data_IF_739583194720
#
_entry.id   IF_739583194720
#
_cell.length_a   1.000
_cell.length_b   1.000
_cell.length_c   1.000
_cell.angle_alpha   90.00
_cell.angle_beta   90.00
_cell.angle_gamma   90.00
#
_symmetry.space_group_name_H-M   'P 1'
#
loop_
_entity.id
_entity.type
_entity.pdbx_description
1 polymer ?
#
# COMPACT_ATOMS: atom_id res chain seq x y z
N UNK A 1 -20.77 -42.46 -38.94
CA UNK A 1 -19.75 -41.62 -39.64
C UNK A 1 -18.52 -41.45 -39.70
N UNK A 2 -17.56 -42.32 -40.07
CA UNK A 2 -16.40 -41.87 -40.04
C UNK A 2 -15.92 -40.51 -41.09
N UNK A 3 -15.54 -39.38 -40.52
CA UNK A 3 -15.47 -38.49 -41.29
C UNK A 3 -13.68 -38.08 -41.61
N UNK A 4 -13.57 -37.88 -42.83
CA UNK A 4 -11.99 -37.70 -43.12
C UNK A 4 -11.48 -36.54 -42.82
N UNK A 5 -10.04 -37.11 -42.26
CA UNK A 5 -9.61 -35.87 -41.32
C UNK A 5 -9.53 -34.45 -42.57
N UNK A 6 -9.07 -34.57 -43.74
CA UNK A 6 -9.37 -33.31 -44.59
C UNK A 6 -10.74 -32.96 -44.60
N UNK A 7 -11.59 -33.56 -44.41
CA UNK A 7 -13.08 -32.82 -44.42
C UNK A 7 -13.33 -32.45 -43.06
N UNK A 8 -12.70 -32.92 -41.99
CA UNK A 8 -12.94 -32.04 -40.78
C UNK A 8 -12.22 -30.81 -40.86
N UNK A 9 -11.00 -30.87 -41.08
CA UNK A 9 -10.24 -29.49 -41.38
C UNK A 9 -10.68 -29.08 -42.21
N UNK A 10 -11.68 -29.01 -43.52
CA UNK A 10 -12.31 -28.25 -44.36
C UNK A 10 -13.55 -27.90 -43.45
N UNK A 11 -13.88 -28.23 -42.33
CA UNK A 11 -14.99 -27.79 -41.72
C UNK A 11 -15.31 -26.74 -40.74
N UNK A 12 -13.25 -26.35 -40.65
CA UNK A 12 -13.44 -25.30 -39.57
C UNK A 12 -13.33 -25.57 -38.15
N UNK A 13 -13.88 -26.88 -37.77
CA UNK A 13 -14.14 -27.13 -36.64
C UNK A 13 -12.98 -27.33 -36.18
N UNK A 14 -11.49 -27.78 -36.48
CA UNK A 14 -10.67 -27.50 -35.67
C UNK A 14 -9.76 -26.57 -34.84
N UNK A 15 -10.53 -25.55 -35.37
CA UNK A 15 -9.41 -24.27 -35.66
C UNK A 15 -10.67 -23.47 -34.59
N UNK A 16 -11.77 -24.20 -34.09
CA UNK A 16 -13.14 -23.37 -33.26
C UNK A 16 -12.53 -24.48 -31.91
N UNK A 17 -12.06 -25.47 -32.52
CA UNK A 17 -11.66 -26.40 -30.83
C UNK A 17 -10.20 -25.42 -30.42
N UNK A 18 -9.63 -25.42 -31.08
CA UNK A 18 -8.19 -25.02 -30.93
C UNK A 18 -8.23 -23.27 -30.09
N UNK A 19 -9.33 -22.55 -30.76
CA UNK A 19 -9.39 -21.14 -29.85
C UNK A 19 -10.35 -21.39 -28.76
N UNK A 20 -10.82 -22.60 -28.53
CA UNK A 20 -11.73 -22.83 -27.32
C UNK A 20 -10.84 -23.80 -26.48
N UNK A 21 -9.79 -24.40 -26.98
CA UNK A 21 -8.55 -24.70 -25.80
C UNK A 21 -7.76 -23.38 -25.82
N UNK A 22 -7.13 -22.76 -26.30
CA UNK A 22 -6.48 -21.62 -26.13
C UNK A 22 -7.25 -20.90 -25.01
N UNK A 23 -8.47 -20.43 -25.06
CA UNK A 23 -9.32 -19.54 -24.09
C UNK A 23 -9.31 -20.02 -22.50
N UNK A 24 -9.43 -21.90 -22.60
CA UNK A 24 -10.00 -22.34 -21.34
C UNK A 24 -8.38 -22.30 -20.24
N UNK A 25 -7.16 -23.05 -21.58
CA UNK A 25 -5.93 -22.52 -20.83
C UNK A 25 -5.67 -21.67 -20.43
N UNK A 26 -6.08 -19.83 -20.95
CA UNK A 26 -5.62 -18.87 -20.94
C UNK A 26 -6.61 -18.57 -19.41
N UNK A 27 -7.44 -19.16 -19.31
CA UNK A 27 -8.69 -18.92 -18.32
C UNK A 27 -7.90 -19.63 -16.99
N UNK A 28 -7.40 -21.35 -16.88
CA UNK A 28 -6.35 -22.11 -15.91
C UNK A 28 -5.37 -21.20 -15.62
N UNK A 29 -4.65 -20.72 -16.34
CA UNK A 29 -2.80 -20.31 -16.63
C UNK A 29 -3.32 -18.69 -15.33
N UNK A 30 -4.25 -18.18 -15.88
CA UNK A 30 -4.91 -16.78 -15.10
C UNK A 30 -5.60 -17.18 -13.38
N UNK A 31 -5.89 -18.56 -13.64
CA UNK A 31 -6.92 -18.55 -12.32
C UNK A 31 -5.33 -19.13 -10.98
N UNK A 32 -4.56 -20.09 -12.15
CA UNK A 32 -3.32 -20.51 -11.30
C UNK A 32 -2.18 -19.81 -10.96
N UNK A 33 -2.19 -18.75 -11.51
CA UNK A 33 -1.24 -17.30 -11.33
C UNK A 33 -1.82 -16.55 -9.98
N UNK A 34 -3.39 -16.28 -10.19
CA UNK A 34 -4.46 -15.70 -8.90
C UNK A 34 -4.03 -16.81 -8.35
N UNK A 35 -4.26 -17.68 -7.65
CA UNK A 35 -4.42 -19.05 -6.74
C UNK A 35 -2.59 -19.00 -6.35
N UNK A 36 -1.53 -18.96 -7.07
CA UNK A 36 0.07 -18.97 -6.89
C UNK A 36 -0.06 -17.56 -5.59
N UNK A 37 -0.57 -15.94 -6.30
CA UNK A 37 -0.15 -14.64 -5.89
C UNK A 37 -1.21 -15.08 -4.09
N UNK A 38 -1.99 -15.38 -4.37
CA UNK A 38 -3.19 -15.38 -3.26
C UNK A 38 -2.30 -15.83 -1.93
N UNK A 39 -2.04 -18.09 -2.41
CA UNK A 39 -1.21 -18.34 -1.50
C UNK A 39 0.02 -18.17 -0.49
N UNK A 40 1.26 -17.27 -1.97
CA UNK A 40 2.21 -16.67 -1.30
C UNK A 40 1.83 -15.76 -0.82
N UNK A 41 0.88 -14.57 -0.58
CA UNK A 41 0.57 -13.12 -0.31
C UNK A 41 -0.49 -13.87 0.42
N UNK A 42 -1.38 -14.33 0.74
CA UNK A 42 -2.17 -14.66 1.79
C UNK A 42 -1.53 -15.06 3.53
N UNK A 43 -0.49 -15.94 3.37
CA UNK A 43 0.61 -16.32 4.34
C UNK A 43 1.06 -15.43 5.22
N UNK A 44 1.41 -14.45 4.08
CA UNK A 44 2.41 -12.61 5.17
C UNK A 44 1.56 -12.13 6.29
N UNK A 45 -0.03 -12.46 5.93
CA UNK A 45 -1.19 -12.05 7.60
C UNK A 45 -0.95 -13.26 9.04
N UNK A 46 -0.04 -14.55 8.54
CA UNK A 46 -0.24 -15.34 9.62
C UNK A 46 0.96 -14.76 10.43
N UNK A 47 0.53 -14.81 11.87
CA UNK A 47 1.02 -14.73 12.60
C UNK A 47 2.20 -15.40 13.17
N UNK A 48 3.55 -15.70 12.64
CA UNK A 48 4.44 -16.90 12.56
C UNK A 48 4.70 -16.62 13.64
N UNK A 49 5.38 -18.12 13.96
CA UNK A 49 6.36 -17.86 15.73
C UNK A 49 7.50 -17.64 15.50
N UNK A 50 7.74 -16.90 16.76
CA UNK A 50 9.61 -16.66 16.58
C UNK A 50 10.33 -17.45 17.28
N UNK A 51 11.50 -17.62 16.38
CA UNK A 51 12.33 -19.19 16.91
C UNK A 51 13.79 -18.23 16.95
N UNK A 52 14.03 -19.17 18.15
CA UNK A 52 15.48 -18.23 18.30
C UNK A 52 16.59 -19.44 18.44
N UNK A 53 17.81 -19.02 17.77
CA UNK A 53 19.07 -19.81 17.01
C UNK A 53 20.29 -19.39 18.29
N UNK A 54 21.40 -20.25 18.19
CA UNK A 54 22.10 -19.70 18.15
C UNK A 54 22.92 -19.86 16.82
N UNK A 55 23.15 -18.89 16.19
CA UNK A 55 23.78 -18.60 14.70
C UNK A 55 25.90 -18.91 14.78
N UNK A 56 26.05 -19.41 14.52
CA UNK A 56 27.62 -19.71 14.26
C UNK A 56 28.22 -19.28 13.05
N UNK A 57 29.21 -17.72 13.28
CA UNK A 57 29.40 -17.26 12.24
C UNK A 57 31.29 -18.14 11.82
N UNK A 58 31.58 -17.66 10.83
CA UNK A 58 32.69 -18.40 10.43
C UNK A 58 33.96 -18.49 11.06
N UNK A 59 34.00 -17.73 12.26
CA UNK A 59 35.32 -17.94 13.41
C UNK A 59 34.53 -18.26 14.62
N UNK A 60 33.44 -19.09 15.55
CA UNK A 60 33.42 -19.39 16.43
C UNK A 60 32.06 -18.56 17.02
N UNK A 61 32.27 -17.38 16.32
CA UNK A 61 31.29 -16.30 17.28
C UNK A 61 30.06 -16.70 16.81
N UNK A 62 29.18 -17.08 18.18
CA UNK A 62 27.80 -17.02 18.34
C UNK A 62 27.59 -16.61 19.12
N UNK A 63 26.23 -16.18 18.19
CA UNK A 63 25.17 -15.33 18.33
C UNK A 63 23.65 -15.10 18.38
N UNK A 64 23.14 -15.39 19.47
CA UNK A 64 21.82 -15.78 20.15
C UNK A 64 20.43 -14.68 18.32
N UNK A 65 20.09 -15.58 17.54
CA UNK A 65 19.03 -14.61 16.60
C UNK A 65 17.76 -15.23 17.16
N UNK A 66 16.62 -14.00 17.07
CA UNK A 66 15.61 -14.59 17.09
C UNK A 66 14.46 -13.87 15.84
N UNK A 67 13.82 -15.02 15.12
CA UNK A 67 13.23 -14.35 14.01
C UNK A 67 12.27 -15.24 13.41
N UNK A 68 11.30 -14.63 12.15
CA UNK A 68 10.88 -15.55 11.78
C UNK A 68 10.93 -16.81 10.48
N UNK A 69 10.96 -17.88 10.44
CA UNK A 69 11.38 -18.72 9.35
C UNK A 69 10.62 -18.19 8.10
N UNK A 70 11.06 -17.63 6.92
CA UNK A 70 10.15 -17.06 6.04
C UNK A 70 10.12 -18.08 4.73
N UNK A 71 11.94 -18.63 4.69
CA UNK A 71 11.90 -20.00 3.83
C UNK A 71 12.68 -20.75 3.69
N UNK A 72 12.77 -21.54 3.58
CA UNK A 72 13.57 -22.42 3.26
C UNK A 72 13.75 -23.33 1.90
N UNK A 73 15.36 -23.82 1.43
CA UNK A 73 15.75 -24.40 0.43
C UNK A 73 17.05 -25.04 0.23
N UNK A 74 17.16 -25.37 -0.16
CA UNK A 74 18.48 -26.31 -1.16
C UNK A 74 19.33 -26.09 -1.52
N UNK A 75 20.64 -25.49 -1.20
CA UNK A 75 21.52 -25.09 -2.65
C UNK A 75 22.69 -26.19 -2.96
N UNK A 76 23.22 -25.99 -3.72
CA UNK A 76 24.15 -26.89 -4.08
C UNK A 76 25.65 -26.31 -3.58
N UNK A 77 26.55 -27.28 -2.52
CA UNK A 77 27.63 -26.46 -2.41
C UNK A 77 28.36 -26.44 -3.05
N UNK A 78 28.23 -26.24 -4.12
CA UNK A 78 29.46 -25.30 -5.85
C UNK A 78 28.70 -24.00 -5.02
N UNK A 79 27.46 -23.80 -5.47
CA UNK A 79 27.01 -22.34 -5.36
C UNK A 79 27.46 -21.74 -3.95
N UNK A 80 27.63 -22.30 -2.30
CA UNK A 80 28.05 -21.79 -1.75
C UNK A 80 29.38 -21.69 -1.48
N UNK A 81 30.03 -23.02 -1.90
CA UNK A 81 32.11 -22.05 -1.97
C UNK A 81 31.89 -21.25 -2.87
N UNK A 82 31.08 -20.89 -4.09
CA UNK A 82 31.78 -19.94 -4.57
C UNK A 82 31.15 -18.45 -4.10
N UNK A 83 30.46 -18.65 -3.26
CA UNK A 83 30.66 -17.39 -2.05
C UNK A 83 30.79 -17.18 -1.43
N UNK A 84 32.38 -17.61 -0.73
CA UNK A 84 33.01 -17.68 0.29
C UNK A 84 32.85 -18.37 1.09
N UNK A 85 32.00 -19.48 1.31
CA UNK A 85 31.55 -19.79 2.85
C UNK A 85 32.34 -21.51 2.59
N UNK A 86 32.86 -22.02 3.71
CA UNK A 86 33.48 -23.13 3.28
C UNK A 86 32.54 -24.29 3.88
N UNK A 87 31.96 -25.45 2.75
CA UNK A 87 31.52 -26.15 3.14
C UNK A 87 32.14 -27.52 3.01
N UNK A 88 31.85 -28.76 4.50
CA UNK A 88 32.53 -30.03 4.25
C UNK A 88 32.57 -30.63 2.73
N UNK A 89 33.61 -31.42 2.55
CA UNK A 89 33.49 -32.48 1.81
C UNK A 89 33.00 -33.29 1.75
N UNK A 90 32.44 -33.78 0.61
CA UNK A 90 31.27 -35.19 0.64
C UNK A 90 30.15 -34.31 0.50
N UNK A 91 29.48 -33.09 0.80
CA UNK A 91 28.35 -32.26 0.39
C UNK A 91 28.20 -32.01 -0.78
N UNK A 92 26.91 -32.54 -1.32
CA UNK A 92 26.51 -31.89 -2.58
C UNK A 92 25.62 -30.96 -2.48
N UNK A 93 24.04 -30.96 -1.31
CA UNK A 93 23.21 -30.52 -1.32
C UNK A 93 23.23 -29.80 0.17
N UNK A 94 22.98 -28.01 0.31
CA UNK A 94 23.10 -27.79 2.00
C UNK A 94 21.39 -27.27 1.65
N UNK A 95 21.23 -27.28 2.73
CA UNK A 95 19.96 -26.37 3.21
C UNK A 95 20.27 -25.33 3.90
N UNK A 96 19.60 -24.31 3.34
CA UNK A 96 19.39 -22.82 4.24
C UNK A 96 18.20 -22.31 4.24
N UNK A 97 18.02 -21.66 5.25
CA UNK A 97 16.45 -20.71 5.73
C UNK A 97 16.86 -19.38 5.36
N UNK A 98 15.70 -18.83 4.81
CA UNK A 98 15.53 -17.50 5.49
C UNK A 98 14.91 -17.01 6.27
N UNK A 99 15.74 -16.15 7.16
CA UNK A 99 14.84 -15.53 8.39
C UNK A 99 15.04 -13.79 8.67
N UNK A 100 13.24 -13.70 8.64
CA UNK A 100 13.21 -12.09 8.57
C UNK A 100 13.68 -12.48 10.24
N UNK A 101 14.74 -11.56 10.87
CA UNK A 101 15.20 -11.39 11.69
C UNK A 101 14.75 -9.51 12.71
N UNK A 102 14.24 -8.93 11.50
CA UNK A 102 13.40 -7.40 12.38
C UNK A 102 14.59 -7.11 12.53
N UNK A 103 14.29 -5.84 13.05
CA UNK A 103 15.46 -4.85 14.11
C UNK A 103 16.54 -4.23 13.20
N UNK A 104 15.84 -4.17 12.07
CA UNK A 104 16.57 -2.76 10.99
C UNK A 104 17.83 -2.07 11.38
N UNK A 105 17.17 -1.62 12.89
CA UNK A 105 17.83 -0.49 13.10
C UNK A 105 19.29 -1.14 14.03
N UNK A 106 19.19 -2.23 14.40
CA UNK A 106 20.35 -3.14 15.14
C UNK A 106 21.40 -3.72 14.05
N UNK A 107 20.72 -4.31 13.23
CA UNK A 107 21.23 -5.26 12.51
C UNK A 107 21.63 -4.93 10.58
N UNK A 108 20.78 -3.73 10.50
CA UNK A 108 21.03 -3.01 9.30
C UNK A 108 20.18 -3.54 8.32
N UNK A 109 19.63 -4.82 8.62
CA UNK A 109 18.78 -5.49 7.35
C UNK A 109 17.50 -6.34 8.06
N UNK A 110 16.59 -6.47 7.84
CA UNK A 110 15.27 -7.18 8.31
C UNK A 110 15.48 -8.47 8.09
N UNK A 111 16.09 -9.27 6.77
CA UNK A 111 16.31 -10.63 6.81
C UNK A 111 17.94 -10.99 6.69
N UNK A 112 17.80 -12.30 7.49
CA UNK A 112 19.34 -13.21 7.42
C UNK A 112 19.00 -14.53 6.20
N UNK A 113 20.31 -14.86 5.39
CA UNK A 113 20.34 -16.42 5.07
C UNK A 113 21.14 -16.81 6.01
N UNK A 114 20.81 -18.05 6.69
CA UNK A 114 21.66 -18.80 7.42
C UNK A 114 21.44 -19.96 7.10
N UNK A 115 22.68 -20.65 6.58
CA UNK A 115 22.83 -22.34 6.34
C UNK A 115 22.62 -22.88 7.39
N UNK A 116 21.55 -24.57 7.59
CA UNK A 116 20.59 -24.76 8.84
C UNK A 116 22.24 -25.40 9.85
N UNK A 117 23.28 -25.95 8.95
CA UNK A 117 24.64 -26.08 9.51
C UNK A 117 25.07 -25.40 10.73
N UNK A 118 24.34 -24.00 10.80
CA UNK A 118 25.32 -22.89 10.98
C UNK A 118 24.56 -22.59 12.52
N UNK A 119 22.76 -22.77 12.13
CA UNK A 119 21.75 -22.94 13.29
C UNK A 119 22.10 -23.76 13.96
N UNK A 120 21.85 -23.74 15.73
CA UNK A 120 21.73 -24.99 16.67
C UNK A 120 20.79 -23.84 17.91
N UNK A 121 20.13 -25.29 18.80
CA UNK A 121 19.63 -24.92 19.85
C UNK A 121 18.16 -24.11 19.53
N UNK A 122 17.70 -24.37 18.74
CA UNK A 122 16.26 -23.53 17.78
C UNK A 122 15.27 -24.06 19.26
N UNK A 123 14.56 -22.77 19.60
CA UNK A 123 13.81 -23.00 20.88
C UNK A 123 12.67 -21.57 20.49
N UNK A 124 11.86 -22.38 20.87
CA UNK A 124 10.85 -20.95 20.63
C UNK A 124 9.88 -20.40 21.95
N UNK A 125 10.68 -19.37 22.27
CA UNK A 125 10.18 -18.66 23.70
C UNK A 125 9.20 -18.29 23.99
N UNK A 126 8.43 -18.40 25.06
CA UNK A 126 6.98 -17.77 25.01
C UNK A 126 6.15 -16.75 24.76
N UNK A 127 7.41 -15.93 25.25
CA UNK A 127 7.22 -14.70 25.18
C UNK A 127 7.90 -13.29 24.62
N UNK A 128 8.30 -14.48 23.41
CA UNK A 128 9.25 -13.45 22.29
C UNK A 128 7.98 -12.89 21.67
N UNK A 129 8.33 -11.09 21.55
CA UNK A 129 6.99 -10.26 21.05
C UNK A 129 7.26 -9.63 19.95
N UNK A 130 6.49 -9.47 18.93
CA UNK A 130 6.33 -9.17 17.97
C UNK A 130 6.53 -7.76 17.84
N UNK A 131 6.85 -6.01 17.59
CA UNK A 131 6.39 -4.93 17.89
C UNK A 131 6.50 -4.66 16.11
N UNK A 132 5.10 -4.42 15.86
CA UNK A 132 5.24 -3.97 14.11
C UNK A 132 5.49 -2.12 14.38
N UNK A 133 6.21 -0.98 13.97
CA UNK A 133 6.35 -0.51 14.03
C UNK A 133 6.05 0.47 13.07
N UNK A 134 6.25 1.48 13.17
CA UNK A 134 5.34 2.60 11.75
C UNK A 134 6.90 2.84 11.01
N UNK A 135 7.90 2.88 11.79
CA UNK A 135 9.41 2.82 10.88
C UNK A 135 10.24 1.51 11.46
N UNK A 136 11.10 1.87 10.40
CA UNK A 136 12.52 0.84 10.37
C UNK A 136 12.02 -0.58 10.64
N UNK A 137 10.64 -0.94 10.14
CA UNK A 137 10.51 -2.67 9.98
C UNK A 137 9.95 -2.90 11.81
N UNK A 138 9.47 -4.41 11.73
CA UNK A 138 9.37 -5.32 12.86
C UNK A 138 10.34 -5.07 13.78
N UNK A 139 10.12 -5.33 15.07
CA UNK A 139 11.22 -5.55 16.18
C UNK A 139 10.93 -6.53 16.98
N UNK A 140 11.72 -7.53 17.01
CA UNK A 140 11.46 -9.10 17.77
C UNK A 140 12.60 -8.67 18.91
N UNK A 141 11.90 -8.92 20.10
CA UNK A 141 12.60 -9.40 21.32
C UNK A 141 11.77 -9.38 22.65
N UNK A 142 12.08 -9.25 23.71
CA UNK A 142 11.58 -9.36 24.84
C UNK A 142 11.47 -8.03 25.16
N UNK A 143 10.39 -7.76 26.44
CA UNK A 143 9.73 -6.52 27.43
C UNK A 143 10.72 -6.62 28.71
N UNK A 144 11.34 -5.66 28.70
CA UNK A 144 12.63 -5.29 29.64
C UNK A 144 11.79 -4.20 30.97
N UNK A 145 11.19 -2.64 30.13
CA UNK A 145 10.38 -2.27 31.34
C UNK A 145 10.10 -1.00 30.69
N UNK A 146 8.95 -0.03 31.23
CA UNK A 146 8.52 0.69 31.41
C UNK A 146 8.49 2.14 31.62
N UNK A 147 9.02 3.11 30.79
CA UNK A 147 9.31 4.36 30.87
C UNK A 147 8.37 5.11 30.61
N UNK A 148 7.80 6.27 31.76
CA UNK A 148 7.04 7.17 31.81
C UNK A 148 8.31 9.05 31.82
N UNK A 149 8.39 9.84 31.01
CA UNK A 149 9.32 11.28 30.95
C UNK A 149 10.80 10.60 31.39
N UNK A 150 11.05 9.54 30.60
CA UNK A 150 12.48 8.79 30.96
C UNK A 150 12.63 8.23 32.92
N UNK A 151 11.96 8.38 33.01
CA UNK A 151 11.84 7.30 34.67
C UNK A 151 11.30 6.35 34.28
N UNK A 152 11.84 5.29 35.08
CA UNK A 152 11.69 3.90 34.84
C UNK A 152 9.92 3.63 36.38
N UNK A 153 9.46 2.97 35.15
CA UNK A 153 7.66 3.04 36.18
C UNK A 153 7.89 1.04 36.57
N UNK A 154 8.14 0.37 35.86
CA UNK A 154 8.31 -0.69 35.53
C UNK A 154 9.54 -2.20 35.24
N UNK A 155 9.86 -2.97 35.35
CA UNK A 155 10.73 -3.69 34.94
C UNK A 155 10.74 -4.90 35.66
N UNK A 156 11.01 -5.99 34.91
CA UNK A 156 10.99 -7.37 34.32
C UNK A 156 12.12 -7.87 34.03
N UNK A 157 12.41 -9.18 34.21
CA UNK A 157 13.42 -9.88 34.21
C UNK A 157 13.35 -10.89 32.40
N UNK A 158 14.15 -10.62 31.44
CA UNK A 158 14.26 -11.57 30.01
C UNK A 158 13.35 -12.64 30.23
N UNK A 159 11.89 -12.61 29.32
CA UNK A 159 11.39 -14.29 29.32
C UNK A 159 10.01 -13.96 30.40
N UNK A 160 9.90 -12.97 31.14
CA UNK A 160 8.86 -12.95 32.04
C UNK A 160 7.92 -11.92 30.96
N UNK A 161 6.79 -12.49 31.43
CA UNK A 161 5.15 -11.43 31.05
C UNK A 161 4.49 -10.52 31.86
N UNK A 162 5.05 -10.15 33.02
CA UNK A 162 4.03 -8.89 34.39
C UNK A 162 3.98 -8.15 33.00
N UNK A 163 4.97 -7.59 32.70
CA UNK A 163 4.31 -6.18 32.34
C UNK A 163 3.54 -6.59 31.22
N UNK A 164 3.29 -7.40 30.16
CA UNK A 164 2.22 -7.84 28.77
C UNK A 164 1.01 -6.57 29.21
N UNK A 165 0.10 -7.03 30.49
CA UNK A 165 -1.05 -6.10 30.39
C UNK A 165 -1.00 -4.75 30.44
N UNK A 166 -0.22 -3.99 31.22
CA UNK A 166 0.07 -2.90 30.97
C UNK A 166 0.60 -2.30 29.59
N UNK A 167 1.84 -3.11 28.84
CA UNK A 167 2.18 -2.48 27.53
C UNK A 167 1.13 -2.34 26.54
N UNK A 168 0.02 -3.77 26.53
CA UNK A 168 -1.12 -3.56 25.50
C UNK A 168 -2.13 -2.34 25.93
N UNK A 169 -2.21 -2.14 26.90
CA UNK A 169 -3.10 -0.86 27.60
C UNK A 169 -3.09 -0.01 27.33
N UNK A 170 -1.44 0.56 26.90
CA UNK A 170 -0.87 1.87 26.64
C UNK A 170 -0.54 1.84 25.07
N UNK A 171 -0.35 0.53 24.49
CA UNK A 171 -0.20 0.87 22.67
C UNK A 171 -1.54 1.01 22.48
N UNK A 172 -3.15 0.20 23.29
CA UNK A 172 -4.18 0.67 23.26
C UNK A 172 -4.65 2.15 23.04
N UNK A 173 -4.21 2.78 23.90
CA UNK A 173 -4.62 4.52 24.75
C UNK A 173 -3.51 5.42 23.24
N UNK A 174 -2.24 4.82 23.08
CA UNK A 174 -1.75 5.36 22.10
C UNK A 174 -2.31 5.29 21.15
N UNK A 175 -2.87 4.45 20.36
CA UNK A 175 -3.95 4.16 18.90
C UNK A 175 -4.84 5.20 19.00
N UNK A 176 -5.74 4.78 20.16
CA UNK A 176 -6.93 5.97 20.57
C UNK A 176 -6.61 7.57 20.33
N UNK A 177 -5.39 8.15 20.85
CA UNK A 177 -5.10 9.59 21.00
C UNK A 177 -4.46 9.71 19.37
N UNK A 178 -3.59 8.71 18.72
CA UNK A 178 -3.71 8.57 17.41
C UNK A 178 -4.85 8.92 16.80
N UNK A 179 -5.83 8.40 17.27
CA UNK A 179 -7.42 8.18 15.79
C UNK A 179 -8.03 9.83 16.47
N UNK A 180 -7.42 10.04 17.50
CA UNK A 180 -7.61 11.53 17.80
C UNK A 180 -7.59 12.51 16.89
N UNK A 181 -5.88 12.48 17.17
CA UNK A 181 -5.13 13.24 16.11
C UNK A 181 -5.50 13.13 14.48
N UNK A 182 -5.75 12.49 13.90
CA UNK A 182 -6.38 12.43 12.59
C UNK A 182 -7.59 12.58 12.95
N UNK A 183 -8.76 12.39 13.43
CA UNK A 183 -10.06 13.09 13.26
C UNK A 183 -9.80 14.61 14.13
N UNK A 184 -8.62 15.08 14.32
CA UNK A 184 -8.62 16.54 14.38
C UNK A 184 -7.76 16.88 13.23
N UNK A 185 -7.01 16.44 12.49
CA UNK A 185 -6.01 16.84 11.11
C UNK A 185 -7.12 16.66 9.80
N UNK A 186 -7.65 16.01 9.74
CA UNK A 186 -8.19 15.37 8.24
C UNK A 186 -10.07 15.94 8.35
N UNK A 187 -10.58 16.01 9.56
CA UNK A 187 -11.70 16.08 9.99
C UNK A 187 -11.60 18.11 10.28
N UNK A 188 -11.92 18.24 11.75
CA UNK A 188 -12.02 19.32 12.24
C UNK A 188 -11.16 20.96 11.42
N UNK A 189 -10.02 19.85 11.35
CA UNK A 189 -8.88 21.49 10.77
C UNK A 189 -9.16 21.37 9.57
N UNK A 190 -9.00 20.44 8.88
CA UNK A 190 -9.10 19.91 7.31
C UNK A 190 -10.50 21.10 6.82
N UNK A 191 -11.76 21.03 7.75
CA UNK A 191 -12.84 21.71 7.53
C UNK A 191 -12.64 23.22 7.72
N UNK A 192 -11.83 23.62 8.60
CA UNK A 192 -11.59 25.10 8.73
C UNK A 192 -10.44 25.44 7.26
N UNK A 193 -9.36 24.76 7.12
CA UNK A 193 -8.94 25.03 6.04
C UNK A 193 -9.52 25.07 4.78
N UNK A 194 -10.24 24.55 5.11
CA UNK A 194 -11.51 24.39 3.38
C UNK A 194 -11.98 25.54 3.54
N UNK A 195 -12.45 26.23 4.62
CA UNK A 195 -13.39 27.46 4.37
C UNK A 195 -12.60 28.37 4.60
N UNK A 196 -11.05 28.49 5.27
CA UNK A 196 -10.42 29.57 4.78
C UNK A 196 -9.64 29.82 3.50
N UNK A 197 -9.79 28.55 2.42
CA UNK A 197 -9.71 28.71 1.00
C UNK A 197 -10.53 29.16 0.37
N UNK A 198 -12.12 29.14 0.78
CA UNK A 198 -12.87 29.34 0.04
C UNK A 198 -13.02 31.21 0.28
N UNK A 199 -12.64 31.57 1.63
CA UNK A 199 -12.87 32.83 1.72
C UNK A 199 -11.24 33.35 0.77
N UNK A 200 -10.20 32.54 1.05
CA UNK A 200 -9.19 33.28 0.20
C UNK A 200 -9.51 33.60 -1.44
N UNK A 201 -10.58 32.15 -2.04
CA UNK A 201 -11.08 32.83 -3.39
C UNK A 201 -11.87 33.40 -3.68
N UNK A 202 -12.76 33.68 -2.37
CA UNK A 202 -13.61 34.69 -2.64
C UNK A 202 -13.16 36.17 -2.59
N UNK A 203 -12.33 36.40 -1.72
CA UNK A 203 -11.34 37.63 -1.98
C UNK A 203 -10.78 38.51 -3.18
N UNK A 204 -10.38 36.60 -3.97
CA UNK A 204 -9.72 36.73 -5.12
C UNK A 204 -10.74 37.29 -6.38
N UNK A 205 -12.26 36.64 -5.96
CA UNK A 205 -12.73 36.89 -6.97
C UNK A 205 -13.28 38.42 -6.74
N UNK A 206 -13.43 39.49 -6.15
CA UNK A 206 -13.64 40.43 -5.51
C UNK A 206 -12.62 41.39 -5.98
N UNK A 207 -11.44 40.81 -6.54
CA UNK A 207 -10.74 41.83 -6.89
C UNK A 207 -10.51 41.49 -8.33
N UNK A 208 -10.58 40.63 -9.17
CA UNK A 208 -10.78 40.20 -10.59
C UNK A 208 -11.99 40.96 -10.96
N UNK A 209 -12.72 41.57 -10.01
CA UNK A 209 -14.12 42.07 -10.73
C UNK A 209 -14.07 43.71 -10.38
N UNK A 210 -13.09 44.16 -9.50
CA UNK A 210 -12.87 45.51 -8.91
C UNK A 210 -13.62 45.69 -8.24
N UNK A 211 -14.21 44.66 -6.99
CA UNK A 211 -15.35 45.12 -6.48
C UNK A 211 -14.73 44.84 -4.72
N UNK A 212 -13.45 45.37 -4.55
CA UNK A 212 -12.47 44.87 -3.07
C UNK A 212 -12.87 46.17 -2.50
N UNK A 213 -14.09 46.67 -2.36
CA UNK A 213 -14.13 47.87 -1.11
C UNK A 213 -13.90 47.44 0.26
N UNK A 214 -13.34 48.19 0.79
CA UNK A 214 -13.28 48.16 1.84
C UNK A 214 -14.68 47.68 3.07
N UNK A 215 -15.61 47.63 2.59
CA UNK A 215 -16.74 46.96 3.17
C UNK A 215 -16.75 45.56 3.05
N UNK A 216 -16.41 45.45 1.43
CA UNK A 216 -16.77 44.33 0.85
C UNK A 216 -15.65 43.07 1.58
N UNK A 217 -14.46 43.34 1.80
CA UNK A 217 -12.95 42.99 2.64
C UNK A 217 -13.21 43.11 4.12
N UNK A 218 -14.26 43.88 4.90
CA UNK A 218 -14.55 43.70 6.06
C UNK A 218 -14.80 42.53 6.56
N UNK A 219 -16.10 41.86 5.92
CA UNK A 219 -17.01 40.76 5.75
C UNK A 219 -16.12 39.77 5.67
N UNK A 220 -15.61 39.54 4.97
CA UNK A 220 -14.61 38.38 5.00
C UNK A 220 -13.35 38.43 5.75
N UNK A 221 -12.94 39.25 5.98
CA UNK A 221 -11.47 39.16 7.10
C UNK A 221 -12.49 39.09 8.58
N UNK A 222 -13.59 39.15 8.70
CA UNK A 222 -14.30 39.24 10.44
C UNK A 222 -14.36 37.42 10.42
N UNK A 223 -14.78 36.70 9.42
CA UNK A 223 -14.95 35.33 8.96
C UNK A 223 -13.70 34.45 9.16
N UNK A 224 -12.73 35.29 8.29
CA UNK A 224 -11.13 34.64 8.70
C UNK A 224 -10.76 34.70 9.89
N UNK A 225 -11.37 35.65 10.60
CA UNK A 225 -10.42 36.05 11.82
C UNK A 225 -11.15 35.02 13.07
N UNK A 226 -12.68 34.75 12.64
CA UNK A 226 -12.85 33.83 13.69
C UNK A 226 -12.78 32.47 13.46
N UNK A 227 -12.42 32.10 12.24
CA UNK A 227 -12.09 30.69 11.82
C UNK A 227 -10.72 30.71 12.33
N UNK A 228 -9.95 31.91 12.18
CA UNK A 228 -7.68 31.63 12.81
C UNK A 228 -8.32 31.21 14.43
N UNK A 229 -9.13 32.01 14.76
CA UNK A 229 -9.18 31.67 16.29
C UNK A 229 -9.80 30.38 16.74
N UNK A 230 -11.21 29.91 15.75
CA UNK A 230 -11.23 28.06 15.86
C UNK A 230 -10.00 27.57 15.56
N UNK A 231 -9.12 27.76 15.03
CA UNK A 231 -7.97 26.93 14.52
C UNK A 231 -6.99 27.16 15.27
N UNK A 232 -6.78 27.90 15.74
CA UNK A 232 -5.79 27.93 17.09
C UNK A 232 -5.83 27.17 18.43
N UNK A 233 -7.64 27.36 18.61
CA UNK A 233 -8.24 26.39 19.67
C UNK A 233 -7.58 24.77 19.30
N UNK A 234 -8.22 24.27 18.33
CA UNK A 234 -7.53 23.09 17.60
C UNK A 234 -6.49 22.87 17.83
N UNK A 235 -5.52 23.59 17.13
CA UNK A 235 -3.99 23.32 17.29
C UNK A 235 -3.93 23.52 18.72
N UNK A 236 -3.72 23.53 19.48
CA UNK A 236 -3.33 24.04 20.88
C UNK A 236 -3.88 22.55 21.55
N UNK A 237 -4.79 21.90 20.89
CA UNK A 237 -5.92 20.91 21.26
C UNK A 237 -4.59 19.67 20.73
N UNK A 238 -4.54 19.35 19.23
CA UNK A 238 -3.55 19.27 18.72
C UNK A 238 -1.83 18.49 19.62
N UNK A 239 -2.04 20.27 19.85
CA UNK A 239 -0.22 20.01 20.40
C UNK A 239 -0.16 19.30 21.78
N UNK A 240 -1.16 19.48 22.57
CA UNK A 240 -1.26 18.69 23.72
C UNK A 240 -1.10 17.59 23.25
N UNK A 241 -2.24 16.37 22.68
CA UNK A 241 -2.02 15.26 22.19
C UNK A 241 -0.81 14.80 21.74
N UNK A 242 0.08 15.55 20.82
CA UNK A 242 1.64 15.27 20.66
C UNK A 242 2.11 15.31 21.65
N UNK A 243 1.96 16.50 22.94
CA UNK A 243 3.01 16.33 24.01
C UNK A 243 2.29 14.35 24.70
N UNK A 244 1.50 14.56 24.94
CA UNK A 244 0.66 12.91 25.67
C UNK A 244 1.70 11.94 25.35
N UNK A 245 1.53 11.69 23.67
CA UNK A 245 2.43 10.67 22.95
C UNK A 245 4.09 10.79 23.20
N UNK A 246 4.87 11.62 23.15
CA UNK A 246 6.12 11.75 23.56
C UNK A 246 6.61 11.52 25.32
N UNK A 247 5.74 10.97 25.73
CA UNK A 247 6.46 10.66 27.59
C UNK A 247 5.93 9.43 27.83
N UNK A 248 5.69 8.50 26.80
CA UNK A 248 5.72 7.14 27.21
C UNK A 248 6.42 5.98 26.37
N UNK A 249 7.31 5.62 26.71
CA UNK A 249 8.73 4.62 25.93
C UNK A 249 8.65 3.28 26.72
N UNK A 250 8.77 2.00 25.68
CA UNK A 250 9.18 0.96 26.46
C UNK A 250 10.47 0.29 25.89
N UNK A 251 11.18 -0.26 27.17
CA UNK A 251 12.39 -0.79 26.58
C UNK A 251 12.62 -1.94 26.34
N UNK A 252 12.80 -2.84 25.10
CA UNK A 252 13.18 -3.82 24.86
C UNK A 252 14.78 -4.18 24.59
N UNK A 253 14.34 -5.81 25.12
CA UNK A 253 16.07 -6.82 24.52
C UNK A 253 15.78 -7.31 23.52
N UNK A 254 16.92 -7.55 22.15
CA UNK A 254 16.56 -8.48 21.55
C UNK A 254 17.89 -9.52 21.96
N UNK A 255 17.77 -10.83 21.42
CA UNK A 255 17.92 -11.92 21.34
C UNK A 255 19.52 -11.80 22.25
N UNK A 256 20.43 -10.97 21.38
CA UNK A 256 21.88 -11.38 21.09
C UNK A 256 22.40 -10.54 22.89
N UNK A 257 20.70 -9.67 23.46
CA UNK A 257 20.96 -8.69 24.96
C UNK A 257 21.23 -7.41 24.56
N UNK A 258 20.93 -6.94 23.09
CA UNK A 258 21.41 -5.45 22.95
C UNK A 258 19.77 -4.76 23.53
N UNK A 259 19.87 -3.70 24.15
CA UNK A 259 18.45 -2.96 24.57
C UNK A 259 18.52 -1.79 23.75
N UNK A 260 16.83 -1.54 23.55
CA UNK A 260 16.25 -0.51 22.74
C UNK A 260 15.27 0.22 23.35
N UNK A 261 15.73 1.29 23.17
CA UNK A 261 14.45 2.54 24.03
C UNK A 261 13.47 2.57 22.59
N UNK A 262 12.02 2.37 22.81
CA UNK A 262 11.03 2.14 21.57
C UNK A 262 9.58 3.19 21.91
N UNK A 263 9.55 4.54 21.67
CA UNK A 263 8.44 5.21 21.85
C UNK A 263 7.17 4.28 21.70
N UNK A 264 5.79 4.64 22.68
CA UNK A 264 4.57 3.57 22.34
C UNK A 264 4.30 4.28 21.41
N UNK A 265 4.56 5.57 20.62
CA UNK A 265 3.72 6.23 19.28
C UNK A 265 4.15 5.78 18.33
N UNK A 266 4.98 4.87 18.09
CA UNK A 266 6.01 4.37 17.36
C UNK A 266 5.79 2.63 16.67
N UNK A 267 4.58 2.46 17.61
CA UNK A 267 3.96 1.03 17.60
C UNK A 267 2.81 0.67 17.31
N UNK A 268 2.80 0.16 16.02
CA UNK A 268 1.23 0.00 15.52
C UNK A 268 0.67 -0.61 16.36
N UNK A 269 1.59 -2.23 16.70
CA UNK A 269 0.72 -3.23 17.11
C UNK A 269 2.01 -3.93 17.90
N UNK A 270 1.59 -4.75 19.15
CA UNK A 270 2.92 -5.79 19.63
C UNK A 270 1.52 -7.59 20.04
N UNK A 271 2.44 -8.14 19.62
CA UNK A 271 1.72 -9.34 19.94
C UNK A 271 2.90 -10.17 20.03
N UNK A 272 2.39 -11.62 20.60
CA UNK A 272 3.34 -12.38 21.22
C UNK A 272 3.03 -13.87 20.50
N UNK A 273 3.65 -14.36 19.23
CA UNK A 273 2.72 -15.59 18.07
C UNK A 273 2.89 -16.74 19.00
N UNK A 274 3.85 -16.98 19.92
CA UNK A 274 4.42 -18.24 20.51
C UNK A 274 3.28 -18.66 21.69
N UNK A 275 2.65 -17.15 22.30
CA UNK A 275 1.57 -17.55 23.48
C UNK A 275 0.48 -17.39 23.22
N UNK A 276 0.33 -17.40 21.66
CA UNK A 276 -1.11 -17.17 20.78
C UNK A 276 -1.92 -18.23 20.40
N UNK A 277 -3.29 -18.32 21.09
CA UNK A 277 -3.90 -19.33 21.06
C UNK A 277 -4.57 -19.58 19.27
N UNK A 278 -4.54 -20.68 18.91
CA UNK A 278 -5.03 -21.22 17.47
C UNK A 278 -6.43 -20.04 16.87
N UNK A 279 -7.04 -19.77 17.69
CA UNK A 279 -8.33 -18.49 17.73
C UNK A 279 -7.90 -17.27 17.78
N UNK A 280 -6.59 -16.94 18.71
CA UNK A 280 -6.03 -15.61 18.71
C UNK A 280 -5.55 -15.22 17.25
N UNK A 281 -4.65 -16.75 16.90
CA UNK A 281 -3.99 -16.23 15.35
C UNK A 281 -4.39 -16.36 14.15
N UNK A 282 -6.10 -16.75 14.13
CA UNK A 282 -6.91 -16.75 13.26
C UNK A 282 -7.57 -14.89 13.26
N UNK A 283 -8.06 -14.54 14.65
CA UNK A 283 -8.71 -12.97 14.83
C UNK A 283 -7.24 -12.37 14.36
N UNK A 284 -6.32 -12.29 14.28
CA UNK A 284 -5.16 -11.83 14.21
C UNK A 284 -4.96 -11.51 12.73
N UNK A 285 -4.98 -12.76 11.62
CA UNK A 285 -4.80 -12.84 10.74
C UNK A 285 -5.85 -11.69 9.98
N UNK A 286 -7.19 -11.97 10.13
CA UNK A 286 -8.83 -11.45 9.60
C UNK A 286 -8.20 -9.84 9.86
N UNK A 287 -7.89 -9.32 11.30
CA UNK A 287 -7.47 -8.30 11.73
C UNK A 287 -6.34 -7.51 10.74
N UNK A 288 -5.59 -8.12 10.32
CA UNK A 288 -4.49 -7.67 9.54
C UNK A 288 -4.64 -7.89 8.11
N UNK A 289 -5.20 -8.77 7.71
CA UNK A 289 -5.79 -8.72 6.54
C UNK A 289 -6.86 -7.29 6.16
N UNK A 290 -7.98 -7.20 7.21
CA UNK A 290 -8.72 -5.91 6.81
C UNK A 290 -7.84 -4.82 7.16
N UNK A 291 -6.89 -4.63 7.78
CA UNK A 291 -6.31 -3.24 7.81
C UNK A 291 -5.28 -3.39 6.52
N UNK A 292 -4.69 -4.06 5.81
CA UNK A 292 -4.04 -4.13 4.42
C UNK A 292 -5.03 -3.64 3.68
N UNK A 293 -6.35 -3.81 3.77
CA UNK A 293 -7.29 -3.61 2.79
C UNK A 293 -8.21 -2.35 2.76
N UNK A 294 -8.27 -1.75 3.97
CA UNK A 294 -8.86 -0.24 4.58
C UNK A 294 -7.60 0.37 5.14
N UNK A 295 -6.48 0.40 5.05
CA UNK A 295 -5.96 1.39 5.98
C UNK A 295 -5.02 2.45 4.32
N UNK A 296 -4.43 3.26 5.16
CA UNK A 296 -2.93 4.25 4.11
C UNK A 296 -2.28 3.44 4.31
N UNK A 297 -1.31 3.50 2.90
CA UNK A 297 0.17 3.20 2.92
C UNK A 297 1.23 3.98 3.79
N UNK A 298 1.80 2.97 4.64
CA UNK A 298 3.12 3.68 5.03
C UNK A 298 4.28 3.35 4.45
N UNK A 299 5.39 4.01 5.16
CA UNK A 299 6.98 3.53 4.46
C UNK A 299 7.04 3.60 2.96
N UNK A 300 6.97 4.63 2.19
CA UNK A 300 6.96 4.66 1.19
C UNK A 300 5.71 3.33 0.22
N UNK A 301 5.34 3.18 0.80
CA UNK A 301 4.23 1.47 0.22
C UNK A 301 4.95 0.70 0.62
N UNK A 302 6.04 0.27 1.62
CA UNK A 302 6.55 -0.86 1.92
C UNK A 302 5.82 -1.52 3.16
N UNK A 303 4.74 -0.64 3.77
CA UNK A 303 4.16 -1.33 4.90
C UNK A 303 2.18 -0.10 5.20
N UNK A 304 1.51 -0.93 6.16
CA UNK A 304 0.58 -0.29 5.97
C UNK A 304 -1.04 -0.91 4.58
N UNK A 305 -2.01 -0.44 4.53
CA UNK A 305 -2.82 -0.49 3.37
C UNK A 305 -2.69 -0.33 2.00
N UNK A 306 -3.69 -0.60 1.47
CA UNK A 306 -3.64 -0.59 0.26
C UNK A 306 -5.19 0.39 -0.34
N UNK A 307 -5.69 0.48 0.77
CA UNK A 307 -7.18 1.21 0.12
C UNK A 307 -7.07 2.22 -1.04
N UNK A 308 -6.13 3.53 -0.77
CA UNK A 308 -6.40 4.31 -1.86
C UNK A 308 -5.88 4.47 -3.49
N UNK A 309 -4.88 2.91 -3.28
CA UNK A 309 -4.72 2.22 -4.58
C UNK A 309 -6.25 1.43 -5.03
N UNK A 310 -6.84 0.72 -4.53
CA UNK A 310 -7.85 0.02 -4.72
C UNK A 310 -8.53 0.75 -5.32
N UNK A 311 -8.92 2.19 -4.36
CA UNK A 311 -10.21 3.05 -4.57
C UNK A 311 -10.19 3.62 -5.93
N UNK A 312 -8.58 4.24 -6.14
CA UNK A 312 -8.47 4.70 -7.19
C UNK A 312 -8.78 4.43 -8.44
N UNK A 313 -7.71 2.69 -8.40
CA UNK A 313 -8.17 1.11 -9.61
C UNK A 313 -9.75 1.53 -10.37
N UNK A 314 -10.36 1.38 -9.08
CA UNK A 314 -12.05 0.71 -9.63
C UNK A 314 -12.58 2.54 -10.05
N UNK A 315 -12.41 3.14 -9.31
CA UNK A 315 -13.21 4.78 -9.72
C UNK A 315 -12.34 4.73 -10.71
N UNK A 316 -11.34 5.16 -11.29
CA UNK A 316 -10.98 4.77 -12.79
C UNK A 316 -11.65 4.31 -13.41
N UNK A 317 -11.61 2.93 -13.64
CA UNK A 317 -12.63 1.89 -14.41
C UNK A 317 -13.93 1.91 -14.43
N UNK A 318 -14.17 3.06 -13.29
CA UNK A 318 -16.14 3.25 -13.39
C UNK A 318 -16.15 4.21 -14.32
N UNK A 319 -15.62 5.32 -14.03
CA UNK A 319 -15.02 6.71 -14.48
C UNK A 319 -14.94 6.48 -16.29
N UNK A 320 -13.40 5.58 -16.39
CA UNK A 320 -14.15 5.21 -18.04
C UNK A 320 -14.64 4.21 -19.08
N UNK A 321 -15.23 3.01 -17.48
CA UNK A 321 -16.53 2.17 -18.30
C UNK A 321 -17.85 3.57 -18.87
N UNK A 322 -17.96 4.26 -17.74
CA UNK A 322 -19.26 5.29 -17.88
C UNK A 322 -18.92 5.73 -19.39
N UNK A 323 -17.80 6.56 -19.09
CA UNK A 323 -17.38 7.33 -20.15
C UNK A 323 -17.31 6.74 -21.77
N UNK A 324 -17.24 5.49 -22.08
CA UNK A 324 -16.50 4.86 -23.03
C UNK A 324 -17.84 3.92 -23.79
N UNK A 325 -18.54 3.05 -22.85
CA UNK A 325 -18.99 2.24 -23.21
C UNK A 325 -20.62 2.43 -24.12
N UNK A 326 -21.31 4.05 -23.47
CA UNK A 326 -22.33 4.50 -24.30
C UNK A 326 -21.62 4.86 -25.89
N UNK A 327 -20.56 5.85 -26.04
CA UNK A 327 -20.17 6.16 -27.26
C UNK A 327 -19.48 4.84 -27.88
N UNK A 328 -19.41 4.01 -27.83
CA UNK A 328 -18.90 3.03 -27.82
C UNK A 328 -19.97 1.82 -28.88
N UNK A 329 -20.42 1.83 -27.83
CA UNK A 329 -21.82 1.19 -28.53
C UNK A 329 -22.55 1.51 -29.34
N UNK A 330 -22.77 2.79 -29.35
CA UNK A 330 -23.17 3.66 -30.26
C UNK A 330 -23.00 3.93 -31.56
N UNK A 331 -21.45 3.63 -31.36
CA UNK A 331 -20.96 3.66 -32.55
C UNK A 331 -20.63 2.41 -33.35
N UNK A 332 -20.67 1.64 -32.91
CA UNK A 332 -20.42 -0.11 -33.26
C UNK A 332 -21.52 -0.25 -34.03
N UNK A 333 -23.66 -0.41 -33.24
CA UNK A 333 -24.55 -0.34 -33.50
C UNK A 333 -24.30 0.29 -34.96
N UNK A 334 -24.17 1.88 -34.59
CA UNK A 334 -23.95 2.84 -36.17
C UNK A 334 -23.44 2.06 -37.07
N UNK A 335 -22.83 2.07 -37.02
CA UNK A 335 -21.08 1.44 -37.97
C UNK A 335 -22.05 -0.07 -38.66
N UNK A 336 -22.34 -0.60 -37.59
CA UNK A 336 -22.83 -2.19 -38.07
C UNK A 336 -24.30 -2.45 -39.03
N UNK A 337 -25.37 -1.72 -38.46
CA UNK A 337 -26.40 -1.76 -38.76
C UNK A 337 -27.10 -0.97 -39.62
N UNK A 338 -26.67 0.43 -39.27
CA UNK A 338 -27.03 1.70 -40.05
C UNK A 338 -26.53 2.37 -41.21
N UNK A 339 -24.87 2.08 -41.02
CA UNK A 339 -24.25 2.94 -42.18
C UNK A 339 -24.12 2.45 -43.31
N UNK A 340 -24.42 3.18 -43.99
CA UNK A 340 -24.20 2.56 -45.45
C UNK A 340 -22.41 2.60 -45.91
N UNK A 341 -22.57 1.39 -47.00
CA UNK A 341 -21.15 1.48 -47.07
C UNK A 341 -20.41 3.09 -48.25
N UNK A 342 -19.58 4.09 -47.59
CA UNK A 342 -19.08 5.05 -48.45
C UNK A 342 -18.00 5.44 -47.98
N UNK A 343 -17.71 7.10 -48.17
CA UNK A 343 -16.52 7.51 -48.12
C UNK A 343 -16.20 7.84 -46.33
N UNK A 344 -17.52 8.16 -46.35
CA UNK A 344 -17.51 8.75 -44.16
C UNK A 344 -17.05 7.10 -43.46
N UNK A 345 -18.15 6.37 -43.89
CA UNK A 345 -17.23 5.08 -42.80
C UNK A 345 -16.55 4.36 -42.82
N UNK A 346 -15.85 4.61 -44.38
CA UNK A 346 -14.29 3.82 -44.94
C UNK A 346 -13.61 4.75 -43.67
N UNK A 347 -13.93 6.36 -43.90
CA UNK A 347 -12.51 6.81 -42.86
C UNK A 347 -12.84 7.01 -41.41
N UNK A 348 -14.10 6.55 -40.66
CA UNK A 348 -14.03 6.24 -39.33
C UNK A 348 -13.49 5.11 -39.18
N UNK A 349 -13.88 4.00 -39.89
CA UNK A 349 -13.08 2.92 -39.89
C UNK A 349 -11.86 2.64 -39.71
N UNK A 350 -10.97 3.92 -40.65
CA UNK A 350 -9.50 4.05 -40.83
C UNK A 350 -9.10 4.48 -39.22
N UNK A 351 -9.95 5.54 -38.87
CA UNK A 351 -9.72 6.14 -38.25
C UNK A 351 -9.37 5.39 -36.43
N UNK A 352 -10.58 4.52 -36.54
CA UNK A 352 -10.68 3.30 -35.20
C UNK A 352 -9.53 3.05 -35.41
N UNK A 353 -8.99 1.76 -36.42
CA UNK A 353 -8.29 1.27 -36.75
C UNK A 353 -6.98 1.56 -36.16
N UNK A 354 -6.34 3.05 -36.61
CA UNK A 354 -5.54 3.73 -36.15
C UNK A 354 -5.18 3.57 -35.24
N UNK A 355 -6.24 4.16 -34.14
CA UNK A 355 -6.26 4.54 -32.97
C UNK A 355 -6.10 3.59 -32.32
N UNK A 356 -6.70 2.01 -32.62
CA UNK A 356 -6.08 0.77 -31.66
C UNK A 356 -4.49 0.50 -32.21
N UNK A 357 -4.08 0.70 -32.87
CA UNK A 357 -2.32 0.93 -33.58
C UNK A 357 -1.62 1.78 -32.36
N UNK A 358 -1.98 3.07 -31.79
CA UNK A 358 -1.65 3.68 -31.47
C UNK A 358 -1.10 3.57 -30.32
N UNK A 359 0.30 3.19 -29.46
CA UNK A 359 1.30 2.64 -28.30
C UNK A 359 0.68 3.62 -27.27
N UNK A 360 0.21 2.91 -26.55
CA UNK A 360 -0.10 3.05 -24.76
C UNK A 360 0.55 4.69 -24.20
N UNK A 361 1.67 5.27 -24.14
CA UNK A 361 2.55 6.02 -23.89
C UNK A 361 2.11 7.30 -24.47
N UNK A 362 1.65 7.57 -25.80
CA UNK A 362 1.33 8.17 -26.76
C UNK A 362 0.41 8.75 -25.70
N UNK A 363 -0.87 7.70 -25.45
CA UNK A 363 -2.23 8.50 -25.01
C UNK A 363 -1.87 9.30 -23.72
N UNK A 364 -0.98 8.28 -23.31
CA UNK A 364 -0.69 9.33 -21.79
C UNK A 364 -0.44 10.54 -21.90
N UNK A 365 0.80 10.81 -22.31
CA UNK A 365 0.82 12.42 -23.38
C UNK A 365 0.39 13.40 -23.75
N UNK A 366 -0.23 12.28 -24.95
CA UNK A 366 -1.86 13.39 -25.09
C UNK A 366 -2.58 13.93 -24.05
N UNK A 367 -2.81 12.60 -23.21
CA UNK A 367 -3.61 12.75 -21.92
C UNK A 367 -3.48 14.57 -21.33
N UNK A 368 -2.27 13.87 -20.89
CA UNK A 368 -1.40 15.30 -20.01
C UNK A 368 -2.04 16.47 -20.84
N UNK A 369 -1.49 16.74 -21.91
CA UNK A 369 -1.39 17.83 -22.88
C UNK A 369 -2.42 18.45 -23.15
N UNK A 370 -3.69 17.20 -23.65
CA UNK A 370 -4.96 17.56 -23.94
C UNK A 370 -5.89 17.90 -23.06
N UNK A 371 -5.94 16.57 -22.25
CA UNK A 371 -7.15 17.01 -21.27
C UNK A 371 -6.61 17.65 -20.07
N UNK A 372 -5.32 17.50 -19.24
CA UNK A 372 -4.99 18.77 -18.42
C UNK A 372 -4.51 19.85 -18.89
N UNK A 373 -3.63 20.32 -19.74
CA UNK A 373 -3.40 21.66 -19.35
C UNK A 373 -4.33 22.47 -21.10
N UNK A 374 -4.69 21.77 -21.95
CA UNK A 374 -5.70 22.34 -22.56
C UNK A 374 -6.89 22.62 -22.32
N UNK A 375 -7.99 21.24 -22.17
CA UNK A 375 -9.22 21.24 -21.48
C UNK A 375 -8.83 22.12 -20.14
N UNK A 376 -8.39 20.99 -19.04
CA UNK A 376 -8.47 21.71 -17.82
C UNK A 376 -8.18 22.83 -17.63
N UNK A 377 -7.13 23.20 -18.55
CA UNK A 377 -6.25 24.73 -18.34
C UNK A 377 -7.13 25.80 -18.92
N UNK A 378 -8.11 25.77 -20.00
CA UNK A 378 -8.61 26.71 -19.93
C UNK A 378 -10.27 26.81 -19.48
N UNK A 379 -10.27 25.69 -18.88
CA UNK A 379 -11.82 25.62 -18.32
C UNK A 379 -11.50 26.22 -16.78
N UNK A 380 -10.55 26.12 -16.46
CA UNK A 380 -9.82 26.94 -14.92
C UNK A 380 -9.82 28.48 -15.38
N UNK A 381 -9.46 28.98 -16.81
CA UNK A 381 -9.32 30.08 -16.83
C UNK A 381 -10.51 30.98 -16.90
N UNK A 382 -11.80 30.15 -17.48
CA UNK A 382 -13.27 30.74 -18.10
C UNK A 382 -14.23 30.34 -16.50
N UNK A 383 -13.95 29.40 -16.28
CA UNK A 383 -14.69 29.40 -14.50
C UNK A 383 -14.42 29.65 -13.04
N UNK A 384 -12.46 29.20 -13.30
CA UNK A 384 -12.15 29.31 -11.44
C UNK A 384 -11.18 30.04 -11.58
N UNK A 385 -11.00 31.46 -12.53
CA UNK A 385 -10.12 32.45 -12.65
C UNK A 385 -9.20 32.87 -11.28
N UNK A 386 -9.74 32.65 -10.28
CA UNK A 386 -9.45 32.94 -8.48
C UNK A 386 -8.72 31.73 -8.38
N UNK A 387 -8.56 30.88 -8.69
CA UNK A 387 -8.40 29.44 -8.29
C UNK A 387 -6.24 29.19 -8.19
N UNK A 388 -6.31 30.27 -9.68
CA UNK A 388 -4.66 30.38 -10.15
C UNK A 388 -4.09 31.15 -8.88
N UNK A 389 -2.61 30.15 -7.77
CA UNK A 389 -1.89 29.50 -9.72
C UNK A 389 -2.13 27.79 -9.21
N UNK A 390 -3.03 27.78 -8.15
CA UNK A 390 -3.99 26.17 -8.39
C UNK A 390 -4.58 25.83 -8.71
N UNK A 391 -4.38 25.54 -10.21
CA UNK A 391 -5.31 25.29 -10.72
C UNK A 391 -6.87 23.97 -9.92
N UNK A 392 -8.04 24.51 -10.72
CA UNK A 392 -8.79 22.76 -10.05
C UNK A 392 -9.12 22.09 -11.14
N UNK A 393 -9.57 22.39 -12.68
CA UNK A 393 -9.30 21.48 -14.13
C UNK A 393 -8.07 20.98 -14.75
N UNK A 394 -7.44 21.95 -14.43
CA UNK A 394 -6.28 21.60 -14.96
C UNK A 394 -5.11 20.93 -14.02
N UNK A 395 -5.12 20.38 -12.66
CA UNK A 395 -4.15 19.69 -12.23
C UNK A 395 -4.94 18.12 -12.51
N UNK A 396 -3.43 17.43 -12.68
CA UNK A 396 -3.61 15.89 -12.87
C UNK A 396 -4.49 15.06 -12.05
N UNK A 397 -5.19 14.06 -12.68
CA UNK A 397 -6.12 13.33 -11.25
C UNK A 397 -6.91 12.31 -12.43
N UNK A 398 -8.00 11.83 -11.46
CA UNK A 398 -8.41 10.58 -11.98
C UNK A 398 -9.31 10.43 -13.35
N UNK A 399 -9.99 12.07 -12.88
CA UNK A 399 -10.94 11.89 -14.23
C UNK A 399 -10.20 12.22 -15.70
N UNK A 400 -9.46 13.27 -15.57
CA UNK A 400 -8.35 13.11 -16.81
C UNK A 400 -8.04 11.25 -17.10
N UNK A 401 -7.02 10.64 -16.04
CA UNK A 401 -6.67 9.86 -16.15
C UNK A 401 -7.85 8.43 -17.13
N UNK A 402 -9.06 8.78 -16.38
CA UNK A 402 -9.93 7.86 -17.50
C UNK A 402 -10.26 8.26 -18.02
N UNK A 403 -10.63 9.56 -18.53
CA UNK A 403 -10.52 10.33 -19.71
C UNK A 403 -9.33 9.47 -21.08
N UNK A 404 -8.30 9.69 -20.50
CA UNK A 404 -7.02 9.04 -21.17
C UNK A 404 -7.68 7.35 -21.98
N UNK A 405 -7.89 6.55 -20.75
CA UNK A 405 -8.02 4.90 -20.97
C UNK A 405 -9.50 5.26 -21.70
N UNK A 406 -10.16 6.13 -21.67
CA UNK A 406 -11.69 5.97 -22.74
C UNK A 406 -11.06 6.02 -23.82
N UNK A 407 -10.57 6.79 -24.39
CA UNK A 407 -10.31 7.20 -25.84
C UNK A 407 -8.66 6.02 -25.95
N UNK A 408 -8.46 5.53 -24.82
CA UNK A 408 -7.63 4.21 -25.28
C UNK A 408 -8.08 2.50 -25.58
N UNK A 409 -9.62 2.64 -24.77
CA UNK A 409 -10.15 1.58 -25.17
C UNK A 409 -11.20 2.03 -26.40
N UNK A 410 -11.83 2.65 -26.21
CA UNK A 410 -12.78 3.17 -27.65
C UNK A 410 -12.50 1.95 -28.78
N UNK A 411 -11.53 2.12 -29.82
CA UNK A 411 -11.23 1.10 -30.37
C UNK A 411 -11.91 -0.20 -30.48
N UNK A 412 -11.71 -1.13 -29.06
CA UNK A 412 -11.66 -2.35 -28.76
C UNK A 412 -13.02 -2.28 -28.02
N UNK A 413 -13.92 -1.10 -28.11
CA UNK A 413 -15.13 -1.33 -27.58
C UNK A 413 -16.16 -1.46 -29.34
N UNK A 414 -15.69 -0.82 -30.09
CA UNK A 414 -16.57 -0.21 -31.16
C UNK A 414 -16.11 -1.03 -31.84
#
# INVERSE_FOLDING_TARGET
>A
MQISLKDWIRSGSPWIWLSASAVAISVVLVLGLLGIVASRGLVHFWPATLQEYTYTQDQDLQIQVLGEQVQREEVTAEQIRNSGIAVPEGVDLLGRQLIKVGNRDVYGSDFRWALENQLSNLNYPVYATSFERREQGNFYGFILAIKDKGQLVAEQEKGSNQLWPAVAERIQQTRLIQDQIEDLEKGAIGAINYQLEQLRLDERRLELKGEDTPENLAELQAKRASFQTDYALLETELRALYQSLATSSLMVVTADGQTKEINFSTIVRAYQPNNMSLGQKIGHYFAKLWEFVSDDPREANTEGGIFPAIFGTVMMVLIMSVLVTPFGVVTAVYLREYARQGFITRVIRIAVNNLASVPSIVYGVFGLGFFVYFIGGNLDKIFYPEAAPAPTFGTPGLLWASLTLALLTLPVVI
#
